data_IF_578592092141
#
_entry.id   IF_578592092141
#
_cell.length_a   1.000
_cell.length_b   1.000
_cell.length_c   1.000
_cell.angle_alpha   90.00
_cell.angle_beta   90.00
_cell.angle_gamma   90.00
#
_symmetry.space_group_name_H-M   'P 1'
#
loop_
_entity.id
_entity.type
_entity.pdbx_description
1 polymer ?
#
# COMPACT_ATOMS: atom_id res chain seq x y z
N UNK A 1 7.40 -27.14 -6.50
CA UNK A 1 6.06 -26.42 -7.31
C UNK A 1 5.22 -26.56 -6.46
N UNK A 2 4.36 -25.22 -6.85
CA UNK A 2 3.49 -24.40 -5.83
C UNK A 2 1.93 -25.11 -6.39
N UNK A 3 0.87 -25.29 -5.53
CA UNK A 3 0.13 -25.81 -6.33
C UNK A 3 -0.65 -24.79 -7.00
N UNK A 4 -1.69 -24.66 -7.21
CA UNK A 4 -2.50 -24.36 -8.48
C UNK A 4 -3.30 -23.49 -7.58
N UNK A 5 -3.38 -22.28 -8.09
CA UNK A 5 -4.30 -20.97 -7.56
C UNK A 5 -5.48 -20.16 -7.94
N UNK A 6 -6.27 -19.99 -7.20
CA UNK A 6 -7.61 -19.30 -8.36
C UNK A 6 -7.65 -17.57 -8.13
N UNK A 7 -8.36 -16.83 -8.75
CA UNK A 7 -8.89 -15.57 -8.02
C UNK A 7 -9.05 -15.39 -7.18
N UNK A 8 -8.70 -14.45 -5.95
CA UNK A 8 -9.14 -14.16 -4.72
C UNK A 8 -8.28 -14.86 -3.47
N UNK A 9 -7.19 -16.05 -4.05
CA UNK A 9 -5.94 -16.71 -3.00
C UNK A 9 -5.35 -15.56 -2.75
N UNK A 10 -4.99 -15.61 -1.44
CA UNK A 10 -4.08 -15.14 -1.03
C UNK A 10 -2.21 -15.33 -1.06
N UNK A 11 -1.16 -14.81 -0.97
CA UNK A 11 0.04 -15.06 -1.69
C UNK A 11 0.59 -14.69 -0.18
N UNK A 12 1.76 -15.11 0.26
CA UNK A 12 3.02 -14.23 0.93
C UNK A 12 4.03 -14.52 0.52
N UNK A 13 4.69 -13.15 0.54
CA UNK A 13 6.42 -13.40 0.32
C UNK A 13 7.07 -12.93 1.71
N UNK A 14 7.49 -14.08 2.04
CA UNK A 14 8.58 -13.88 3.21
C UNK A 14 9.69 -13.33 3.06
N UNK A 15 9.93 -12.84 4.27
CA UNK A 15 11.27 -11.96 3.85
C UNK A 15 11.72 -10.49 3.20
N UNK A 16 10.46 -9.89 3.90
CA UNK A 16 10.17 -8.26 2.78
C UNK A 16 10.10 -7.27 3.72
N UNK A 17 10.91 -7.54 5.49
CA UNK A 17 10.82 -6.71 6.25
C UNK A 17 12.19 -5.73 5.86
N UNK A 18 12.90 -6.11 5.28
CA UNK A 18 14.06 -4.92 4.70
C UNK A 18 13.98 -4.57 3.57
N UNK A 19 14.25 -3.39 3.29
CA UNK A 19 13.78 -3.00 1.45
C UNK A 19 13.15 -3.08 0.76
N UNK A 20 11.82 -3.79 1.79
CA UNK A 20 10.40 -3.92 0.75
C UNK A 20 9.76 -2.66 0.58
N UNK A 21 8.87 -1.94 1.30
CA UNK A 21 8.23 -0.69 1.38
C UNK A 21 9.20 0.45 1.19
N UNK A 22 10.34 0.46 1.87
CA UNK A 22 10.88 1.35 1.50
C UNK A 22 11.54 2.04 -0.27
N UNK A 23 11.54 0.72 -0.59
CA UNK A 23 11.69 0.76 -2.29
C UNK A 23 10.74 1.08 -3.31
N UNK A 24 9.93 0.72 -2.36
CA UNK A 24 8.28 0.84 -3.94
C UNK A 24 7.96 1.75 -3.75
N UNK A 25 7.28 2.57 -4.66
CA UNK A 25 7.27 3.66 -5.41
C UNK A 25 5.73 3.32 -6.17
N UNK A 26 5.20 4.49 -6.69
CA UNK A 26 3.54 4.54 -7.39
C UNK A 26 3.49 3.84 -9.28
N UNK A 27 4.65 3.50 -9.60
CA UNK A 27 4.38 3.39 -10.65
C UNK A 27 3.25 2.71 -11.17
N UNK A 28 2.80 2.58 -12.79
CA UNK A 28 1.73 2.42 -13.17
C UNK A 28 0.50 3.03 -11.99
N UNK A 29 0.64 4.07 -11.13
CA UNK A 29 -0.33 4.82 -10.74
C UNK A 29 -0.95 3.36 -8.85
N UNK A 30 -0.44 2.57 -9.00
CA UNK A 30 -0.45 1.60 -8.09
C UNK A 30 -0.35 2.74 -6.60
N UNK A 31 -1.16 2.64 -5.78
CA UNK A 31 -1.22 3.37 -4.15
C UNK A 31 -0.30 2.36 -3.59
N UNK A 32 0.33 2.87 -3.18
CA UNK A 32 1.19 1.96 -1.48
C UNK A 32 0.49 1.44 -0.48
N UNK A 33 0.59 0.18 0.07
CA UNK A 33 -0.22 -0.45 0.62
C UNK A 33 0.40 0.01 2.48
N UNK A 34 -0.96 -0.53 3.20
CA UNK A 34 -0.56 -0.41 4.32
C UNK A 34 0.08 -1.01 5.02
N UNK A 35 0.54 -0.75 6.36
CA UNK A 35 1.70 -1.82 7.32
C UNK A 35 1.46 -2.08 8.68
N UNK A 36 1.00 -3.41 8.76
CA UNK A 36 0.94 -3.56 10.30
C UNK A 36 1.60 -4.48 10.68
N UNK A 37 1.90 -4.19 11.99
CA UNK A 37 2.28 -4.64 13.08
C UNK A 37 1.48 -5.64 13.81
N UNK A 38 2.21 -6.80 14.12
CA UNK A 38 1.70 -7.73 15.06
C UNK A 38 2.41 -8.13 15.99
N UNK A 39 1.70 -8.15 17.15
CA UNK A 39 1.89 -7.88 18.57
C UNK A 39 2.52 -9.35 19.53
N UNK A 40 3.49 -9.42 20.16
CA UNK A 40 3.38 -10.88 20.87
C UNK A 40 2.30 -11.26 21.52
N UNK A 41 1.39 -10.37 21.61
CA UNK A 41 -0.12 -10.95 22.28
C UNK A 41 -0.77 -11.46 21.39
N UNK A 42 -1.09 -11.31 20.35
CA UNK A 42 -1.49 -11.42 19.14
C UNK A 42 -2.77 -10.66 18.50
N UNK A 43 -2.76 -9.54 19.03
CA UNK A 43 -3.17 -8.52 18.55
C UNK A 43 -2.34 -7.93 17.63
N UNK A 44 -3.29 -6.51 16.54
CA UNK A 44 -2.55 -5.96 15.65
C UNK A 44 -2.58 -4.46 15.86
N UNK A 45 -1.81 -3.78 15.31
CA UNK A 45 -1.88 -2.18 15.21
C UNK A 45 -1.47 -1.62 13.98
N UNK A 46 -2.69 -1.18 13.29
CA UNK A 46 -2.32 -0.42 11.66
C UNK A 46 -1.20 0.73 11.86
N UNK A 47 0.17 0.64 11.50
CA UNK A 47 1.44 1.33 11.95
C UNK A 47 1.45 2.36 10.62
N UNK A 48 0.93 2.10 9.21
CA UNK A 48 0.66 3.04 8.34
C UNK A 48 -0.67 2.69 7.18
N UNK A 49 -1.34 3.31 7.47
CA UNK A 49 -2.31 3.51 6.31
C UNK A 49 -1.97 2.93 4.90
N UNK A 50 -3.05 2.64 4.39
CA UNK A 50 -2.77 2.24 2.99
C UNK A 50 -2.95 4.10 1.86
N UNK A 51 -2.34 4.06 1.04
CA UNK A 51 -2.33 5.39 0.60
C UNK A 51 -3.44 5.93 -0.49
N UNK A 52 -4.04 6.75 -0.71
CA UNK A 52 -5.05 7.31 -1.40
C UNK A 52 -4.94 8.03 -2.36
N UNK A 53 -5.92 7.72 -3.62
CA UNK A 53 -5.73 8.95 -4.66
C UNK A 53 -5.08 10.35 -4.04
N UNK A 54 -5.85 10.79 -3.01
CA UNK A 54 -5.49 12.16 -2.25
C UNK A 54 -4.25 12.62 -2.36
N UNK A 55 -3.23 11.37 -1.73
CA UNK A 55 -1.99 11.06 -0.96
C UNK A 55 -1.05 11.16 -2.62
N UNK A 56 -1.62 10.51 -3.15
CA UNK A 56 -0.80 10.66 -5.30
C UNK A 56 -0.99 11.77 -5.62
N UNK A 57 -1.59 12.28 -5.59
CA UNK A 57 -1.53 13.51 -6.19
C UNK A 57 -1.39 14.83 -5.27
N UNK A 58 -1.38 14.72 -3.62
CA UNK A 58 -1.19 15.47 -2.88
C UNK A 58 0.11 17.08 -3.32
N UNK A 59 0.84 16.56 -4.48
CA UNK A 59 1.86 17.55 -4.96
C UNK A 59 1.38 18.53 -5.73
N UNK A 60 -0.31 18.18 -6.33
CA UNK A 60 -0.95 19.15 -7.36
C UNK A 60 -1.76 20.06 -6.73
N UNK A 61 -1.70 20.19 -5.70
CA UNK A 61 -2.59 21.15 -4.73
C UNK A 61 -2.54 22.61 -5.19
N UNK A 62 -2.05 22.87 -5.91
CA UNK A 62 -1.75 24.35 -6.34
C UNK A 62 -2.14 24.65 -7.82
N UNK A 63 -2.97 23.30 -7.90
CA UNK A 63 -3.58 23.47 -9.99
C UNK A 63 -5.59 23.70 -9.74
N UNK A 64 -5.80 23.85 -10.46
CA UNK A 64 -7.21 24.50 -10.26
C UNK A 64 -7.96 23.14 -10.15
N UNK A 65 -7.44 22.11 -11.64
CA UNK A 65 -7.79 21.01 -11.11
C UNK A 65 -7.97 19.53 -9.72
N UNK A 66 -7.09 20.10 -9.42
CA UNK A 66 -6.55 19.33 -7.68
C UNK A 66 -7.77 19.23 -7.35
N UNK A 67 -9.45 20.37 -7.14
CA UNK A 67 -10.37 20.02 -6.62
C UNK A 67 -11.31 18.67 -7.43
N UNK A 68 -11.10 18.94 -8.54
CA UNK A 68 -11.75 17.58 -9.19
C UNK A 68 -11.09 16.52 -8.84
N UNK A 69 -9.71 16.30 -8.71
CA UNK A 69 -9.12 14.78 -8.10
C UNK A 69 -9.49 14.01 -6.98
N UNK A 70 -10.33 15.21 -5.96
CA UNK A 70 -10.90 14.59 -4.48
C UNK A 70 -12.17 14.31 -4.23
N UNK A 71 -12.93 14.66 -5.94
CA UNK A 71 -14.36 14.38 -5.95
C UNK A 71 -14.31 12.66 -6.76
#
# INVERSE_FOLDING_TARGET
MLPRIDMGDLIYIHDTGAHGFSMGYNYNGKLKSAEILLKADGSFELIRRAETPKDYFATFDCFDFYKKVLE
#
